data_IF_193042179999
#
_entry.id   IF_193042179999
#
_cell.length_a   1.000
_cell.length_b   1.000
_cell.length_c   1.000
_cell.angle_alpha   90.00
_cell.angle_beta   90.00
_cell.angle_gamma   90.00
#
_symmetry.space_group_name_H-M   'P 1'
#
loop_
_entity.id
_entity.type
_entity.pdbx_description
1 polymer ?
#
# COMPACT_ATOMS: atom_id res chain seq x y z
N UNK A 1 -7.14 -10.09 1.34
CA UNK A 1 -6.59 -11.86 0.69
C UNK A 1 -5.40 -11.66 2.36
N UNK A 2 -5.73 -12.58 3.08
CA UNK A 2 -5.14 -12.54 4.04
C UNK A 2 -3.83 -13.91 3.74
N UNK A 3 -2.82 -14.17 3.46
CA UNK A 3 -1.86 -15.44 3.26
C UNK A 3 -1.75 -16.42 3.91
N UNK A 4 -1.81 -17.56 3.67
CA UNK A 4 -2.08 -18.53 4.91
C UNK A 4 0.24 -19.14 5.08
N UNK A 5 0.46 -18.20 4.11
CA UNK A 5 1.89 -18.71 3.77
C UNK A 5 2.48 -17.90 4.29
N UNK A 6 3.94 -18.25 4.49
CA UNK A 6 4.98 -17.19 5.04
C UNK A 6 5.11 -16.65 4.11
N UNK A 7 5.82 -17.16 2.84
CA UNK A 7 6.35 -16.73 1.37
C UNK A 7 4.85 -16.13 0.53
N UNK A 8 3.80 -16.20 0.94
CA UNK A 8 2.61 -16.22 0.31
C UNK A 8 2.34 -14.61 -0.18
N UNK A 9 2.82 -13.41 0.41
CA UNK A 9 2.82 -12.49 -0.28
C UNK A 9 4.06 -12.12 -1.08
N UNK A 10 4.99 -13.04 -0.83
CA UNK A 10 6.47 -12.35 -1.78
C UNK A 10 6.15 -13.33 -2.93
N UNK A 11 5.27 -14.45 -3.29
CA UNK A 11 5.53 -15.33 -4.26
C UNK A 11 4.77 -14.44 -5.00
N UNK A 12 3.40 -14.41 -4.65
CA UNK A 12 2.46 -13.61 -4.88
C UNK A 12 2.61 -12.21 -5.90
N UNK A 13 3.39 -11.55 -5.50
CA UNK A 13 3.81 -9.85 -6.02
C UNK A 13 4.79 -10.08 -7.00
N UNK A 14 5.80 -11.25 -6.45
CA UNK A 14 6.94 -11.61 -7.48
C UNK A 14 6.58 -12.20 -9.00
N UNK A 15 5.55 -13.12 -9.12
CA UNK A 15 4.58 -13.62 -9.89
C UNK A 15 3.72 -12.47 -11.02
N UNK A 16 2.98 -11.39 -10.22
CA UNK A 16 1.66 -10.40 -10.85
C UNK A 16 3.09 -9.46 -11.26
N UNK A 17 4.23 -9.26 -10.38
CA UNK A 17 5.36 -8.10 -11.40
C UNK A 17 5.55 -8.64 -12.58
N UNK A 18 6.05 -9.87 -12.38
CA UNK A 18 6.50 -10.57 -13.97
C UNK A 18 5.74 -11.15 -14.89
N UNK A 19 4.64 -11.31 -14.35
CA UNK A 19 3.45 -11.19 -15.61
C UNK A 19 3.07 -9.85 -16.26
N UNK A 20 3.19 -9.16 -15.24
CA UNK A 20 2.62 -7.57 -16.06
C UNK A 20 3.84 -7.27 -16.51
N UNK A 21 4.74 -7.35 -16.39
CA UNK A 21 6.00 -6.52 -16.99
C UNK A 21 6.37 -7.31 -18.14
N UNK A 22 6.26 -8.40 -18.63
CA UNK A 22 6.30 -9.63 -19.67
C UNK A 22 5.06 -8.92 -20.57
N UNK A 23 4.24 -8.76 -20.13
CA UNK A 23 3.28 -8.32 -21.23
C UNK A 23 3.20 -6.69 -21.32
N UNK A 24 3.17 -5.77 -21.07
CA UNK A 24 3.96 -4.85 -21.06
C UNK A 24 5.34 -4.55 -22.31
N UNK A 25 6.18 -5.56 -21.91
CA UNK A 25 6.99 -5.22 -22.81
C UNK A 25 7.18 -5.76 -24.11
N UNK A 26 6.44 -6.78 -24.10
CA UNK A 26 5.33 -7.40 -25.64
C UNK A 26 4.86 -6.72 -26.05
N UNK A 27 3.74 -5.86 -25.97
CA UNK A 27 2.95 -4.86 -26.00
C UNK A 27 3.73 -3.76 -26.84
N UNK A 28 4.49 -3.36 -25.73
CA UNK A 28 5.41 -2.05 -26.42
C UNK A 28 6.47 -1.84 -26.63
N UNK A 29 7.22 -2.88 -27.11
CA UNK A 29 8.13 -3.88 -27.77
C UNK A 29 9.86 -2.74 -26.66
N UNK A 30 9.35 -3.06 -25.56
CA UNK A 30 10.40 -2.27 -24.27
C UNK A 30 11.47 -3.47 -23.83
N UNK A 31 12.68 -3.24 -23.23
CA UNK A 31 13.12 -3.95 -22.73
C UNK A 31 13.56 -3.02 -21.40
N UNK A 32 14.41 -3.85 -20.40
CA UNK A 32 14.81 -3.55 -19.28
C UNK A 32 13.34 -3.47 -17.72
N UNK A 33 13.65 -2.79 -16.74
CA UNK A 33 13.16 -2.89 -15.49
C UNK A 33 11.97 -1.97 -15.41
N UNK A 34 10.77 -2.37 -15.45
CA UNK A 34 9.35 -1.92 -15.63
C UNK A 34 9.09 -1.47 -13.70
N UNK A 35 9.85 -2.32 -12.92
CA UNK A 35 9.31 -1.92 -11.84
C UNK A 35 10.49 -0.98 -10.94
N UNK A 36 10.21 -0.45 -10.21
CA UNK A 36 11.54 0.48 -9.50
C UNK A 36 11.90 0.03 -8.15
N UNK A 37 11.45 -1.30 -8.19
CA UNK A 37 12.06 -2.10 -6.66
C UNK A 37 11.11 -3.16 -6.34
N UNK A 38 11.41 -3.76 -5.54
CA UNK A 38 10.78 -5.31 -4.73
C UNK A 38 9.48 -4.36 -3.73
N UNK A 39 8.25 -5.17 -3.94
CA UNK A 39 7.07 -4.64 -3.18
C UNK A 39 7.88 -4.46 -1.66
N UNK A 40 7.50 -4.14 -0.54
CA UNK A 40 7.76 -3.43 0.90
C UNK A 40 6.10 -3.88 1.32
N UNK A 41 6.37 -4.78 2.44
CA UNK A 41 5.45 -4.50 3.58
C UNK A 41 6.06 -4.35 5.22
N UNK A 42 5.24 -3.36 6.12
CA UNK A 42 5.40 -2.96 6.90
C UNK A 42 4.34 -3.03 8.14
N UNK A 43 4.48 -3.43 9.09
CA UNK A 43 3.66 -3.66 9.94
C UNK A 43 3.12 -2.84 10.78
N UNK A 44 2.06 -2.53 10.94
CA UNK A 44 1.78 -0.71 11.38
C UNK A 44 0.53 -0.89 12.53
N UNK A 45 0.41 0.28 13.59
CA UNK A 45 -0.81 0.22 14.45
C UNK A 45 -2.25 0.99 14.15
N UNK A 46 -3.18 1.01 14.65
CA UNK A 46 -4.42 2.15 14.15
C UNK A 46 -3.70 3.56 13.46
N UNK A 47 -3.18 4.09 14.26
CA UNK A 47 -2.87 5.51 13.70
C UNK A 47 -2.20 5.58 12.11
N UNK A 48 -0.93 4.58 12.02
CA UNK A 48 -0.26 4.57 11.00
C UNK A 48 -0.93 3.77 10.19
N UNK A 49 -1.88 2.97 10.03
CA UNK A 49 -3.15 2.26 9.12
C UNK A 49 -3.56 3.38 8.42
N UNK A 50 -4.82 4.38 9.71
CA UNK A 50 -4.92 5.39 9.16
C UNK A 50 -5.08 6.42 8.05
N UNK A 51 -3.13 6.70 8.20
CA UNK A 51 -2.55 7.90 8.18
C UNK A 51 -2.06 6.95 6.74
N UNK A 52 -1.79 5.68 6.20
CA UNK A 52 -1.56 4.88 5.06
C UNK A 52 -2.54 4.90 4.31
N UNK A 53 -3.72 4.71 4.85
CA UNK A 53 -4.78 4.32 3.73
C UNK A 53 -5.08 6.39 3.59
N UNK A 54 -5.27 7.21 4.04
CA UNK A 54 -5.48 8.45 3.43
C UNK A 54 -4.21 8.93 2.37
N UNK A 55 -3.34 8.73 2.50
CA UNK A 55 -1.94 9.05 1.75
C UNK A 55 -2.40 8.34 0.42
N UNK A 56 -2.66 7.03 0.63
CA UNK A 56 -2.93 6.09 -0.80
C UNK A 56 -4.02 6.56 -1.64
N UNK A 57 -4.85 6.75 -0.82
CA UNK A 57 -6.71 7.81 -1.77
C UNK A 57 -6.01 8.64 -2.16
N UNK A 58 -5.51 9.65 -1.46
CA UNK A 58 -5.16 11.30 -1.60
C UNK A 58 -3.72 11.24 -2.62
N UNK A 59 -2.97 10.23 -3.08
CA UNK A 59 -1.81 10.21 -3.72
C UNK A 59 -2.72 10.72 -5.57
N UNK A 60 -3.38 10.09 -5.68
CA UNK A 60 -4.22 11.05 -7.60
C UNK A 60 -4.28 12.37 -7.31
N UNK A 61 -4.68 12.71 -6.30
CA UNK A 61 -5.20 14.90 -5.82
C UNK A 61 -3.61 14.99 -5.82
N UNK A 62 -2.61 14.45 -5.00
CA UNK A 62 -1.70 15.23 -4.23
C UNK A 62 -0.61 15.46 -5.76
N UNK A 63 -1.11 14.10 -6.10
CA UNK A 63 0.18 14.46 -8.01
C UNK A 63 -0.41 14.87 -9.02
N UNK A 64 -1.73 15.74 -8.39
CA UNK A 64 -2.27 16.40 -9.62
C UNK A 64 -2.78 16.03 -10.80
N UNK A 65 -3.54 14.47 -10.54
CA UNK A 65 -4.01 13.41 -11.54
C UNK A 65 -5.51 14.06 -11.79
N UNK A 66 -6.34 14.24 -10.57
CA UNK A 66 -7.44 14.28 -9.94
C UNK A 66 -7.49 15.57 -9.09
N UNK A 67 -8.81 16.16 -9.19
CA UNK A 67 -9.40 17.19 -8.04
C UNK A 67 -9.41 16.36 -6.82
N UNK A 68 -10.22 15.21 -6.56
CA UNK A 68 -10.96 14.37 -6.07
C UNK A 68 -10.59 13.38 -6.07
N UNK A 69 -10.12 12.52 -4.76
CA UNK A 69 -9.75 11.00 -4.62
C UNK A 69 -10.51 9.66 -5.13
N UNK A 70 -12.18 10.21 -5.34
CA UNK A 70 -12.88 9.47 -5.98
C UNK A 70 -13.11 9.44 -7.87
N UNK A 71 -12.50 10.70 -7.96
CA UNK A 71 -12.36 10.80 -9.72
C UNK A 71 -11.74 9.90 -9.88
N UNK A 72 -10.93 9.03 -9.48
CA UNK A 72 -9.70 8.24 -9.47
C UNK A 72 -9.79 6.73 -9.81
N UNK A 73 -10.20 6.75 -11.24
CA UNK A 73 -11.07 5.34 -11.48
C UNK A 73 -10.01 4.25 -10.73
N UNK A 74 -8.38 4.17 -10.85
CA UNK A 74 -7.15 2.91 -10.62
C UNK A 74 -7.42 2.87 -9.31
N UNK A 75 -8.01 3.57 -8.13
CA UNK A 75 -8.07 3.15 -6.77
C UNK A 75 -9.37 3.21 -6.16
N UNK A 76 -9.15 2.58 -5.34
CA UNK A 76 -10.25 1.86 -4.33
C UNK A 76 -10.91 3.29 -3.63
N UNK A 77 -10.70 4.07 -3.36
CA UNK A 77 -10.87 5.50 -3.18
C UNK A 77 -12.78 5.78 -2.91
N UNK A 78 -13.34 5.60 -4.31
CA UNK A 78 -14.46 5.28 -4.79
C UNK A 78 -15.58 4.94 -4.29
N UNK A 79 -14.93 3.33 -4.22
CA UNK A 79 -15.76 2.06 -3.74
C UNK A 79 -16.21 2.49 -2.29
N UNK A 80 -14.77 2.89 -1.55
CA UNK A 80 -14.84 3.27 0.25
C UNK A 80 -15.64 4.36 0.43
N UNK A 81 -15.66 5.81 -0.31
CA UNK A 81 -16.41 6.85 0.06
C UNK A 81 -18.08 6.02 -0.66
N UNK A 82 -18.55 5.72 -1.47
CA UNK A 82 -19.61 4.70 -1.46
C UNK A 82 -20.32 3.61 -0.60
N UNK A 83 -19.01 3.11 -0.19
CA UNK A 83 -19.78 1.97 0.92
C UNK A 83 -19.49 0.78 0.38
N UNK A 84 -19.72 0.27 -1.33
CA UNK A 84 -20.12 -0.68 -2.19
C UNK A 84 -18.71 -1.13 -2.21
N UNK A 85 -19.01 -2.36 -2.88
CA UNK A 85 -18.02 -3.52 -3.22
C UNK A 85 -17.74 -3.19 -5.00
N UNK A 86 -16.88 -3.22 -5.73
CA UNK A 86 -16.99 -3.05 -7.14
C UNK A 86 -16.91 -4.00 -7.86
N UNK A 87 -16.32 -5.22 -7.65
CA UNK A 87 -15.87 -6.17 -7.86
C UNK A 87 -14.71 -6.87 -7.94
N UNK A 88 -13.40 -5.61 -7.49
CA UNK A 88 -12.37 -5.98 -7.13
C UNK A 88 -12.19 -5.39 -5.80
N UNK A 89 -12.88 -4.57 -5.41
CA UNK A 89 -12.43 -3.53 -3.83
C UNK A 89 -13.60 -4.42 -2.94
N UNK A 90 -13.18 -5.20 -1.64
CA UNK A 90 -14.31 -5.49 -0.44
C UNK A 90 -14.33 -4.46 0.36
N UNK A 91 -15.06 -3.15 0.57
CA UNK A 91 -14.80 -2.28 1.52
C UNK A 91 -15.16 -2.31 2.85
N UNK A 92 -15.72 -3.69 3.22
CA UNK A 92 -15.90 -4.13 4.45
C UNK A 92 -15.10 -3.81 5.53
N UNK A 93 -13.93 -4.29 5.45
CA UNK A 93 -12.51 -4.68 6.17
C UNK A 93 -12.41 -3.51 6.57
N UNK A 94 -11.37 -2.18 5.69
CA UNK A 94 -11.36 -0.87 5.86
C UNK A 94 -12.08 -0.23 6.91
N UNK A 95 -13.73 -0.47 6.16
CA UNK A 95 -14.75 0.65 6.43
C UNK A 95 -15.25 0.24 7.93
N UNK A 96 -14.95 -1.07 8.34
CA UNK A 96 -15.24 -1.34 9.88
C UNK A 96 -13.91 -0.92 11.17
N UNK A 97 -12.99 -0.76 10.34
CA UNK A 97 -12.05 -0.19 11.24
C UNK A 97 -11.93 1.42 10.78
N UNK A 98 -12.54 2.23 9.96
CA UNK A 98 -12.37 3.21 9.27
C UNK A 98 -13.50 3.81 9.06
N UNK A 99 -14.99 3.83 10.07
CA UNK A 99 -16.11 4.53 9.63
C UNK A 99 -16.80 5.65 8.72
N UNK A 100 -15.68 6.44 9.18
CA UNK A 100 -15.96 8.04 8.61
C UNK A 100 -14.68 8.26 7.33
N UNK A 101 -14.98 7.21 6.61
CA UNK A 101 -13.75 7.67 5.52
C UNK A 101 -13.82 9.13 4.89
N UNK A 102 -14.55 9.37 4.55
CA UNK A 102 -15.11 10.59 4.29
C UNK A 102 -14.09 11.64 4.95
N UNK A 103 -14.48 11.61 6.22
CA UNK A 103 -14.14 12.66 7.11
C UNK A 103 -12.65 12.53 6.90
N UNK A 104 -12.17 11.24 7.31
CA UNK A 104 -10.59 10.75 7.16
C UNK A 104 -9.84 11.67 5.98
N UNK A 105 -10.64 11.94 4.98
CA UNK A 105 -10.09 12.22 3.38
C UNK A 105 -10.20 13.57 3.71
N UNK A 106 -10.87 14.28 4.51
CA UNK A 106 -11.21 15.66 4.26
C UNK A 106 -10.84 16.06 5.22
N UNK A 107 -10.32 15.53 6.46
CA UNK A 107 -9.12 16.14 7.61
C UNK A 107 -7.59 16.32 7.04
N UNK A 108 -6.92 16.74 8.30
CA UNK A 108 -5.52 17.26 8.27
C UNK A 108 -4.60 15.78 8.22
N UNK A 109 -3.39 15.87 7.22
CA UNK A 109 -2.61 15.11 7.21
C UNK A 109 -1.79 14.57 8.84
N UNK A 110 -2.02 13.70 9.10
CA UNK A 110 -0.77 13.50 10.44
C UNK A 110 1.03 13.01 9.56
N UNK A 111 1.36 14.44 9.39
CA UNK A 111 2.99 14.49 8.79
C UNK A 111 3.51 13.37 9.09
N UNK A 112 3.52 13.47 10.46
CA UNK A 112 4.59 12.41 11.29
C UNK A 112 4.38 11.07 11.59
N UNK A 113 2.96 10.63 11.29
CA UNK A 113 2.86 9.59 10.85
C UNK A 113 3.14 9.08 9.51
N UNK A 114 2.94 9.71 8.28
CA UNK A 114 3.44 9.47 6.72
C UNK A 114 4.69 9.83 6.93
N UNK A 115 5.44 10.64 7.70
CA UNK A 115 7.45 10.23 7.55
C UNK A 115 7.99 9.20 8.18
N UNK A 116 7.45 8.51 9.08
CA UNK A 116 7.83 7.10 9.79
C UNK A 116 7.53 6.15 8.57
N UNK A 117 6.24 6.32 7.82
CA UNK A 117 5.69 5.45 7.05
C UNK A 117 6.73 5.39 5.98
N UNK A 118 7.08 6.22 5.29
CA UNK A 118 7.97 6.42 4.47
C UNK A 118 9.42 6.16 4.54
N UNK A 119 10.28 5.95 6.08
CA UNK A 119 10.97 5.59 6.30
C UNK A 119 11.77 4.10 6.62
N UNK A 120 10.24 3.59 7.04
CA UNK A 120 9.92 2.23 6.77
C UNK A 120 10.14 1.88 5.79
N UNK A 121 9.85 2.23 4.59
CA UNK A 121 9.80 1.17 3.44
C UNK A 121 10.77 0.66 3.02
N UNK A 122 11.66 1.05 2.95
CA UNK A 122 12.97 0.76 2.74
C UNK A 122 14.09 -0.46 3.88
N UNK A 123 12.87 -0.47 4.99
CA UNK A 123 13.54 -1.28 6.12
C UNK A 123 12.40 -2.32 6.66
N UNK A 124 11.42 -2.10 6.03
CA UNK A 124 10.41 -3.07 6.72
C UNK A 124 10.12 -3.24 8.19
N UNK A 125 10.90 -2.39 8.66
CA UNK A 125 10.66 -2.26 10.22
C UNK A 125 8.98 -2.14 10.80
N UNK A 126 8.05 -2.36 11.60
CA UNK A 126 6.94 -1.92 11.76
C UNK A 126 7.14 -0.66 12.89
N UNK A 127 5.95 0.00 12.32
CA UNK A 127 5.56 1.67 12.41
C UNK A 127 4.70 1.51 13.43
N UNK A 128 4.67 2.36 14.58
CA UNK A 128 3.95 2.18 15.43
C UNK A 128 4.34 3.09 16.90
N UNK A 129 3.68 3.14 17.96
CA UNK A 129 3.50 3.54 19.19
C UNK A 129 5.13 2.29 20.11
N UNK A 130 5.53 3.03 21.06
CA UNK A 130 6.54 2.28 21.28
C UNK A 130 6.52 1.12 22.33
N UNK A 131 4.78 1.14 22.79
CA UNK A 131 4.41 0.30 23.87
C UNK A 131 3.57 -0.79 22.60
N UNK A 132 3.05 -0.20 21.98
CA UNK A 132 2.53 -1.58 20.49
C UNK A 132 3.55 -2.25 20.15
N UNK A 133 4.70 -1.61 19.46
CA UNK A 133 6.37 -1.79 19.22
C UNK A 133 6.44 -2.95 20.03
N UNK A 134 6.67 -3.21 21.55
CA UNK A 134 6.96 -4.09 22.56
C UNK A 134 6.19 -5.16 22.71
N UNK A 135 4.74 -4.59 22.80
CA UNK A 135 3.81 -5.66 22.33
C UNK A 135 3.85 -6.94 21.06
N UNK A 136 3.95 -6.01 19.69
CA UNK A 136 4.63 -6.88 18.59
C UNK A 136 5.79 -8.19 19.10
N UNK A 137 6.84 -7.31 19.66
CA UNK A 137 8.17 -7.81 19.37
C UNK A 137 8.15 -9.00 20.65
N UNK A 138 7.43 -8.68 21.44
CA UNK A 138 7.10 -9.75 22.73
C UNK A 138 5.92 -11.07 22.11
N UNK A 139 5.38 -10.78 21.04
CA UNK A 139 4.27 -11.89 20.56
C UNK A 139 5.33 -12.50 19.10
N UNK A 140 5.60 -11.75 18.52
CA UNK A 140 6.71 -11.97 17.62
C UNK A 140 8.20 -12.65 17.77
N UNK A 141 8.65 -12.79 18.84
CA UNK A 141 10.13 -12.92 19.31
C UNK A 141 11.12 -12.01 18.76
N UNK A 142 10.94 -11.32 17.92
CA UNK A 142 11.86 -10.62 16.86
C UNK A 142 12.13 -8.83 17.72
N UNK A 143 13.18 -8.70 17.79
CA UNK A 143 13.57 -6.74 18.23
C UNK A 143 14.44 -6.58 16.99
N UNK A 144 13.30 -4.71 17.01
CA UNK A 144 13.67 -3.79 16.00
C UNK A 144 15.29 -3.91 15.83
N UNK A 145 15.92 -4.15 16.49
CA UNK A 145 17.54 -3.77 16.05
C UNK A 145 18.50 -4.74 15.30
N UNK A 146 18.01 -5.89 14.60
CA UNK A 146 18.74 -7.12 14.12
C UNK A 146 18.09 -7.39 12.72
N UNK A 147 18.35 -6.97 11.77
CA UNK A 147 18.15 -7.47 10.33
C UNK A 147 17.18 -7.27 9.92
N UNK A 148 17.24 -7.06 8.19
CA UNK A 148 15.73 -6.90 7.88
C UNK A 148 14.79 -8.02 8.58
N UNK A 149 13.55 -7.24 8.90
CA UNK A 149 12.02 -8.23 9.02
C UNK A 149 12.08 -9.03 7.68
N UNK A 150 12.61 -9.93 7.74
CA UNK A 150 12.72 -11.00 6.36
C UNK A 150 11.19 -11.33 6.92
N UNK A 151 10.63 -11.97 6.09
CA UNK A 151 10.06 -13.04 5.16
C UNK A 151 9.08 -14.04 5.86
N UNK A 152 8.13 -13.32 7.24
CA UNK A 152 7.61 -14.21 8.00
C UNK A 152 7.13 -13.91 8.88
N UNK A 153 5.84 -12.69 9.14
CA UNK A 153 4.99 -12.90 10.29
C UNK A 153 3.65 -12.65 9.40
N UNK A 154 2.30 -13.52 9.80
CA UNK A 154 1.27 -13.60 9.69
C UNK A 154 0.51 -12.90 10.56
N UNK A 155 0.32 -10.97 10.60
CA UNK A 155 -0.46 -10.46 11.52
C UNK A 155 -1.08 -9.59 10.52
N UNK A 156 -2.51 -9.70 10.43
CA UNK A 156 -3.42 -8.75 9.49
C UNK A 156 -2.68 -7.53 8.68
N UNK A 157 -2.98 -7.75 7.64
CA UNK A 157 -2.13 -6.49 6.64
C UNK A 157 -3.07 -6.06 6.06
N UNK A 158 -2.42 -4.59 6.07
CA UNK A 158 -3.28 -3.74 4.83
C UNK A 158 -2.20 -2.59 4.88
N UNK A 159 -1.59 -2.66 3.06
CA UNK A 159 -1.16 -1.46 2.62
C UNK A 159 -0.30 -0.30 2.85
N UNK A 160 1.27 -1.11 1.88
CA UNK A 160 1.39 0.44 1.08
C UNK A 160 2.94 0.28 0.26
N UNK A 161 2.59 -0.66 -1.00
CA UNK A 161 3.39 -0.16 -2.11
C UNK A 161 2.79 0.10 -3.13
N UNK A 162 1.91 1.48 -3.36
CA UNK A 162 1.20 1.77 -4.60
C UNK A 162 2.13 3.33 -5.19
N UNK A 163 2.87 3.91 -4.32
CA UNK A 163 3.49 5.31 -4.77
C UNK A 163 5.12 5.13 -5.50
N UNK A 164 5.56 4.17 -5.39
CA UNK A 164 6.99 3.84 -6.61
C UNK A 164 5.89 2.98 -7.28
N UNK A 165 4.81 2.86 -7.22
CA UNK A 165 4.55 2.06 -9.15
C UNK A 165 3.50 3.38 -9.55
N UNK A 166 2.94 4.16 -8.55
CA UNK A 166 2.19 5.31 -9.86
C UNK A 166 2.81 6.27 -10.39
N UNK A 167 4.38 6.53 -10.23
CA UNK A 167 5.24 6.86 -11.13
C UNK A 167 5.49 6.36 -12.14
N UNK A 168 5.38 5.43 -11.88
CA UNK A 168 5.63 4.20 -13.20
C UNK A 168 4.28 4.27 -14.22
N UNK A 169 3.44 4.47 -13.73
CA UNK A 169 1.79 4.27 -14.28
C UNK A 169 1.76 6.00 -14.99
N UNK A 170 2.43 6.95 -14.50
CA UNK A 170 2.50 8.35 -15.02
C UNK A 170 2.66 7.76 -16.31
N UNK A 171 3.93 7.07 -16.41
CA UNK A 171 4.82 7.26 -17.57
C UNK A 171 4.15 5.94 -18.64
N UNK A 172 3.41 4.87 -17.90
CA UNK A 172 2.88 3.99 -18.52
C UNK A 172 1.48 4.56 -19.38
N UNK A 173 0.73 5.46 -18.93
CA UNK A 173 -0.58 5.95 -19.18
C UNK A 173 -0.58 6.99 -19.96
N UNK A 174 0.87 7.60 -19.82
CA UNK A 174 0.62 8.62 -20.98
C UNK A 174 1.47 7.96 -22.03
N UNK A 175 1.44 6.59 -22.47
CA UNK A 175 1.94 5.50 -23.17
C UNK A 175 0.56 5.16 -24.15
N UNK A 176 -0.38 4.92 -22.88
CA UNK A 176 -1.64 3.77 -23.76
C UNK A 176 -2.70 5.23 -23.87
N UNK A 177 -3.10 4.60 -25.36
CA UNK A 177 -3.92 5.22 -26.28
C UNK A 177 -5.65 5.08 -25.18
N UNK A 178 -6.16 6.00 -25.14
CA UNK A 178 -7.79 5.78 -24.73
C UNK A 178 -8.67 5.03 -25.44
#
# INVERSE_FOLDING_TARGET
>A
MTPSHVDGLRATFAEAHRRYSARIHSRLKLTGHLWQGRFSSTAMDERHLIAAARYVAMNPVAAGMTRRAQDWPWSSAGAHLEGADDGVVVTAPLLARMPDFAGMLAGAEDEAAIRALLASRTTGRPVGADDWIKALEGQTGRRRGFGGFGDGISIGWIVADLNRQLITCRRIMRIMPS
#
